data_IF_099474165027
#
_entry.id   IF_099474165027
#
_cell.length_a   1.000
_cell.length_b   1.000
_cell.length_c   1.000
_cell.angle_alpha   90.00
_cell.angle_beta   90.00
_cell.angle_gamma   90.00
#
_symmetry.space_group_name_H-M   'P 1'
#
loop_
_entity.id
_entity.type
_entity.pdbx_description
1 polymer ?
#
# COMPACT_ATOMS: atom_id res chain seq x y z
N UNK A 1 -25.69 22.59 -16.30
CA UNK A 1 -25.55 23.66 -15.08
C UNK A 1 -25.76 22.75 -13.87
N UNK A 2 -24.63 22.35 -13.32
CA UNK A 2 -23.85 22.73 -12.15
C UNK A 2 -24.10 23.44 -11.12
N UNK A 3 -24.35 22.55 -10.39
CA UNK A 3 -24.81 22.54 -8.93
C UNK A 3 -23.88 23.01 -8.11
N UNK A 4 -23.73 23.90 -7.28
CA UNK A 4 -22.36 24.38 -6.66
C UNK A 4 -23.05 24.27 -4.88
N UNK A 5 -22.16 23.45 -3.99
CA UNK A 5 -21.86 23.83 -2.67
C UNK A 5 -21.03 24.24 -2.36
N UNK A 6 -21.29 25.78 -1.60
CA UNK A 6 -21.17 26.71 -1.19
C UNK A 6 -20.76 26.34 -0.15
N UNK A 7 -19.52 25.89 0.22
CA UNK A 7 -18.60 25.98 1.78
C UNK A 7 -17.89 26.75 2.27
N UNK A 8 -18.61 27.48 3.28
CA UNK A 8 -18.52 29.10 4.22
C UNK A 8 -16.45 28.75 4.24
N UNK A 9 -16.04 29.94 4.49
CA UNK A 9 -14.59 30.33 4.44
C UNK A 9 -14.87 30.69 6.31
N UNK A 10 -14.07 29.75 7.47
CA UNK A 10 -13.63 30.86 8.55
C UNK A 10 -12.52 30.64 8.95
N UNK A 11 -11.55 31.52 8.97
CA UNK A 11 -10.30 30.91 8.99
C UNK A 11 -10.12 31.60 10.99
N UNK A 12 -8.73 30.67 11.46
CA UNK A 12 -7.84 31.50 12.30
C UNK A 12 -6.86 30.88 12.05
N UNK A 13 -5.85 32.02 12.03
CA UNK A 13 -4.30 31.98 11.91
C UNK A 13 -3.74 32.20 13.21
N UNK A 14 -2.86 30.83 13.96
CA UNK A 14 -1.93 31.40 15.44
C UNK A 14 -1.07 30.83 14.47
N UNK A 15 -0.34 32.25 14.58
CA UNK A 15 1.29 32.02 14.16
C UNK A 15 2.01 32.22 15.38
N UNK A 16 2.85 30.27 15.71
CA UNK A 16 3.71 30.39 17.09
C UNK A 16 5.02 30.50 16.52
N UNK A 17 6.29 31.39 16.27
CA UNK A 17 6.92 31.16 15.79
C UNK A 17 7.94 30.41 16.64
N UNK A 18 7.72 28.82 16.42
CA UNK A 18 9.34 28.11 16.84
C UNK A 18 10.04 27.99 15.76
N UNK A 19 11.42 28.47 15.84
CA UNK A 19 12.67 28.09 15.14
C UNK A 19 13.10 27.24 16.03
N UNK A 20 12.56 25.89 15.24
CA UNK A 20 12.83 24.55 14.73
C UNK A 20 12.99 24.19 13.14
N UNK A 21 14.28 23.84 12.95
CA UNK A 21 13.93 22.94 11.60
C UNK A 21 13.17 21.14 11.60
N UNK A 22 11.58 21.99 11.69
CA UNK A 22 10.87 20.93 11.34
C UNK A 22 10.97 20.01 9.77
N UNK A 23 11.82 19.12 9.99
CA UNK A 23 12.22 17.72 9.05
C UNK A 23 11.21 17.60 9.12
N UNK A 24 10.39 17.99 7.65
CA UNK A 24 9.51 17.35 7.02
C UNK A 24 9.59 16.04 6.85
N UNK A 25 9.38 15.20 7.91
CA UNK A 25 9.33 13.75 7.09
C UNK A 25 8.41 13.57 5.77
N UNK A 26 9.43 12.90 4.93
CA UNK A 26 8.28 12.95 3.68
C UNK A 26 7.61 12.13 3.84
N UNK A 27 5.95 12.68 3.48
CA UNK A 27 5.09 11.79 3.48
C UNK A 27 4.73 11.18 2.12
N UNK A 28 5.16 9.62 2.36
CA UNK A 28 5.49 8.60 1.87
C UNK A 28 3.79 8.49 0.94
N UNK A 29 3.51 9.31 -0.01
CA UNK A 29 2.57 9.11 -0.58
C UNK A 29 1.66 7.91 -1.02
N UNK A 30 0.99 7.29 -0.48
CA UNK A 30 0.32 6.15 -1.05
C UNK A 30 -0.23 5.93 -2.47
N UNK A 31 0.51 5.30 -2.95
CA UNK A 31 0.16 4.85 -4.90
C UNK A 31 -0.98 4.13 -5.41
N UNK A 32 -1.49 3.58 -4.42
CA UNK A 32 -2.73 2.57 -4.29
C UNK A 32 -2.53 1.80 -5.59
N UNK A 33 -3.35 1.87 -6.52
CA UNK A 33 -3.29 0.90 -7.76
C UNK A 33 -2.60 1.94 -8.78
N UNK A 34 -2.23 3.39 -8.75
CA UNK A 34 -1.81 3.85 -9.81
C UNK A 34 -0.20 3.35 -10.16
N UNK A 35 0.23 2.44 -9.72
CA UNK A 35 1.50 1.95 -10.48
C UNK A 35 1.25 0.89 -10.59
N UNK A 36 0.05 0.10 -11.02
CA UNK A 36 -0.33 -0.79 -11.79
C UNK A 36 0.00 -0.93 -13.39
N UNK A 37 0.70 -1.69 -14.19
CA UNK A 37 0.67 -1.82 -14.94
C UNK A 37 0.22 -3.38 -15.81
N UNK A 38 -0.31 -3.98 -15.37
CA UNK A 38 -0.63 -5.45 -15.44
C UNK A 38 -1.75 -5.77 -14.40
N UNK A 39 -3.13 -5.69 -15.19
CA UNK A 39 -4.41 -6.05 -14.75
C UNK A 39 -4.67 -7.85 -14.49
N UNK A 40 -4.38 -8.14 -12.63
CA UNK A 40 -4.80 -9.76 -12.78
C UNK A 40 -6.66 -9.98 -12.43
N UNK A 41 -6.21 -11.04 -12.48
CA UNK A 41 -8.04 -11.72 -11.83
C UNK A 41 -7.57 -11.18 -10.22
N UNK A 42 -8.92 -11.35 -9.78
CA UNK A 42 -8.79 -11.33 -8.37
C UNK A 42 -7.70 -12.68 -8.00
N UNK A 43 -6.68 -13.09 -7.53
CA UNK A 43 -6.13 -14.08 -7.30
C UNK A 43 -5.91 -14.17 -5.65
N UNK A 44 -6.21 -15.54 -5.08
CA UNK A 44 -6.18 -15.57 -3.65
C UNK A 44 -4.88 -16.35 -3.67
N UNK A 45 -3.56 -15.56 -2.28
CA UNK A 45 -2.41 -16.72 -2.63
C UNK A 45 -2.29 -16.51 -0.90
N UNK A 46 -1.38 -17.29 -0.94
CA UNK A 46 -1.03 -17.37 0.99
C UNK A 46 0.58 -16.41 0.71
N UNK A 47 1.03 -15.76 2.08
CA UNK A 47 2.33 -15.55 2.09
C UNK A 47 3.31 -16.83 2.52
N UNK A 48 4.32 -16.89 1.56
CA UNK A 48 5.15 -18.11 1.86
C UNK A 48 6.19 -17.85 3.03
N UNK A 49 6.87 -16.67 2.86
CA UNK A 49 8.04 -16.49 3.38
C UNK A 49 7.76 -15.60 4.97
N UNK A 50 7.79 -15.39 5.79
CA UNK A 50 8.55 -14.57 7.12
C UNK A 50 9.33 -13.26 6.68
N UNK A 51 8.37 -12.06 6.62
CA UNK A 51 9.83 -10.72 6.71
C UNK A 51 9.08 -10.52 5.19
N UNK A 52 8.18 -10.72 4.48
CA UNK A 52 7.45 -9.78 3.29
C UNK A 52 6.60 -8.45 4.10
N UNK A 53 6.91 -7.53 3.39
CA UNK A 53 6.28 -6.18 3.91
C UNK A 53 5.22 -5.79 3.15
N UNK A 54 3.90 -5.84 3.45
CA UNK A 54 3.36 -4.85 3.11
C UNK A 54 3.54 -3.04 3.01
N UNK A 55 3.51 -2.73 1.79
CA UNK A 55 3.84 -1.38 1.40
C UNK A 55 2.65 -0.42 0.86
N UNK A 56 3.08 1.04 1.26
CA UNK A 56 2.05 1.75 0.33
C UNK A 56 2.40 2.33 -1.15
N UNK A 57 3.66 1.45 -1.58
CA UNK A 57 4.05 1.52 -3.18
C UNK A 57 4.76 0.35 -3.25
N UNK A 58 5.34 -0.17 -5.18
CA UNK A 58 5.78 -1.22 -4.97
C UNK A 58 7.04 -0.62 -5.24
N UNK A 59 8.08 -0.71 -4.28
CA UNK A 59 9.47 -1.20 -4.40
C UNK A 59 9.87 -0.56 -2.58
N UNK A 60 11.02 -0.68 -1.94
CA UNK A 60 12.02 -0.43 -1.14
C UNK A 60 11.90 0.98 -0.53
N UNK A 61 11.93 1.90 -1.09
CA UNK A 61 11.60 3.58 -0.79
C UNK A 61 9.97 3.91 -0.29
N UNK A 62 9.08 3.26 -0.53
CA UNK A 62 7.87 3.59 -0.11
C UNK A 62 7.59 2.77 1.38
N UNK A 63 7.10 3.40 2.12
CA UNK A 63 6.92 2.90 3.40
C UNK A 63 5.93 1.53 3.88
N UNK A 64 6.44 0.67 4.97
CA UNK A 64 5.70 -0.27 5.29
C UNK A 64 4.87 0.10 6.26
N UNK A 65 3.60 -0.76 5.81
CA UNK A 65 2.43 -0.54 6.60
C UNK A 65 2.61 -1.83 7.32
N UNK A 66 3.60 -3.01 7.81
CA UNK A 66 3.61 -3.83 8.44
C UNK A 66 4.49 -5.32 7.85
N UNK A 67 4.80 -5.85 8.72
CA UNK A 67 5.68 -7.38 8.09
C UNK A 67 4.23 -8.33 8.43
N UNK A 68 3.98 -8.85 6.81
CA UNK A 68 3.47 -9.97 6.60
C UNK A 68 3.92 -11.33 7.73
N UNK A 69 3.24 -12.41 7.89
CA UNK A 69 4.09 -13.34 8.24
C UNK A 69 3.37 -14.83 7.48
N UNK A 70 4.14 -15.69 7.47
CA UNK A 70 3.94 -16.99 6.44
C UNK A 70 2.47 -17.35 7.00
N UNK A 71 1.48 -17.73 6.10
CA UNK A 71 0.25 -18.09 6.01
C UNK A 71 -1.28 -17.11 6.14
N UNK A 72 -0.32 -15.84 6.18
CA UNK A 72 -1.18 -14.70 5.69
C UNK A 72 -2.35 -15.01 4.58
N UNK A 73 -3.09 -14.61 4.32
CA UNK A 73 -3.76 -14.46 2.84
C UNK A 73 -3.81 -13.36 2.22
N UNK A 74 -3.79 -13.44 0.95
CA UNK A 74 -3.37 -11.99 0.63
C UNK A 74 -4.26 -12.24 -1.15
N UNK A 75 -5.37 -11.39 -0.80
CA UNK A 75 -5.90 -11.15 -2.61
C UNK A 75 -5.24 -10.16 -3.32
N UNK A 76 -4.88 -10.38 -4.60
CA UNK A 76 -4.02 -9.58 -5.84
C UNK A 76 -5.11 -9.33 -6.70
N UNK A 77 -4.94 -8.08 -7.19
CA UNK A 77 -5.90 -8.27 -8.94
C UNK A 77 -4.84 -7.16 -9.81
N UNK A 78 -3.63 -6.82 -9.26
CA UNK A 78 -2.39 -6.16 -10.27
C UNK A 78 -1.24 -6.27 -9.70
N UNK A 79 -0.78 -6.15 -10.76
CA UNK A 79 1.35 -6.08 -10.63
C UNK A 79 1.83 -5.00 -11.73
N UNK A 80 3.37 -4.94 -11.09
CA UNK A 80 4.10 -4.00 -12.07
C UNK A 80 4.38 -4.57 -13.13
N UNK A 81 4.61 -5.93 -13.22
CA UNK A 81 5.38 -6.74 -13.95
C UNK A 81 4.12 -7.37 -14.70
N UNK A 82 4.51 -8.20 -16.44
CA UNK A 82 3.79 -8.92 -17.08
C UNK A 82 4.05 -10.72 -16.57
N UNK A 83 3.36 -11.31 -17.28
CA UNK A 83 3.10 -12.87 -17.32
C UNK A 83 5.03 -13.44 -16.85
N UNK A 84 5.45 -13.09 -17.66
CA UNK A 84 7.32 -13.35 -17.77
C UNK A 84 7.96 -12.71 -16.11
N UNK A 85 7.27 -11.99 -15.76
CA UNK A 85 7.85 -11.14 -14.71
C UNK A 85 7.57 -10.87 -13.21
N UNK A 86 6.71 -12.35 -13.07
CA UNK A 86 6.12 -12.05 -11.52
C UNK A 86 7.22 -12.32 -10.51
N UNK A 87 8.28 -13.17 -10.91
CA UNK A 87 8.81 -12.86 -9.29
C UNK A 87 9.89 -11.88 -9.01
N UNK A 88 10.09 -10.69 -9.78
CA UNK A 88 11.04 -9.70 -10.36
C UNK A 88 9.03 -8.32 -10.08
N UNK A 89 8.53 -8.55 -10.20
CA UNK A 89 6.92 -7.83 -9.81
C UNK A 89 6.42 -7.58 -8.54
N UNK A 90 5.70 -6.16 -8.30
CA UNK A 90 5.00 -5.90 -7.15
C UNK A 90 3.25 -6.47 -7.25
N UNK A 91 2.83 -7.22 -6.33
CA UNK A 91 1.31 -7.51 -6.12
C UNK A 91 0.76 -6.64 -5.49
N UNK A 92 -0.09 -5.48 -6.23
CA UNK A 92 -1.26 -4.70 -5.61
C UNK A 92 -2.32 -5.61 -5.32
N UNK A 93 -2.40 -5.64 -3.54
CA UNK A 93 -3.82 -5.89 -3.17
C UNK A 93 -4.25 -5.97 -2.16
N UNK A 94 -4.99 -6.90 -1.52
CA UNK A 94 -5.76 -6.72 0.17
C UNK A 94 -5.18 -7.94 0.71
N UNK A 95 -5.15 -7.43 2.41
CA UNK A 95 -5.22 -8.72 3.34
C UNK A 95 -6.85 -9.14 3.53
N UNK A 96 -6.83 -10.64 3.59
CA UNK A 96 -8.07 -11.23 3.65
C UNK A 96 -8.46 -11.42 4.44
N UNK A 97 -7.08 -12.60 5.51
CA UNK A 97 -7.43 -13.28 6.34
C UNK A 97 -5.70 -13.24 6.86
N UNK A 98 -5.62 -12.22 8.33
CA UNK A 98 -4.13 -12.49 9.20
C UNK A 98 -4.16 -13.85 10.16
N UNK A 99 -2.48 -14.30 9.97
CA UNK A 99 -2.55 -15.19 11.55
C UNK A 99 -2.14 -14.50 12.44
N UNK A 100 -0.80 -13.73 12.36
CA UNK A 100 0.08 -13.40 12.92
C UNK A 100 0.68 -11.80 12.99
N UNK A 101 0.20 -11.24 11.54
CA UNK A 101 0.99 -10.11 11.29
C UNK A 101 0.44 -8.95 12.01
N UNK A 102 -0.29 -8.72 12.69
CA UNK A 102 -1.11 -7.39 13.49
C UNK A 102 -1.68 -6.73 12.51
N UNK A 103 -1.82 -6.90 11.03
CA UNK A 103 -2.39 -6.16 9.78
C UNK A 103 -3.49 -6.01 9.82
N UNK A 104 -4.49 -5.03 10.06
CA UNK A 104 -6.40 -5.67 9.84
C UNK A 104 -6.67 -6.05 8.51
N UNK A 105 -7.24 -6.79 8.69
CA UNK A 105 -7.93 -7.60 7.08
C UNK A 105 -8.41 -6.08 6.66
N UNK A 106 -8.64 -6.36 5.32
CA UNK A 106 -8.60 -5.73 4.06
C UNK A 106 -7.47 -4.38 3.54
N UNK A 107 -6.99 -4.13 4.88
CA UNK A 107 -5.42 -3.90 4.33
C UNK A 107 -5.08 -3.50 3.16
N UNK A 108 -4.67 -2.20 2.34
CA UNK A 108 -3.90 -2.47 1.07
C UNK A 108 -2.82 -2.22 0.60
N UNK A 109 -2.52 -2.64 -0.03
CA UNK A 109 -1.01 -2.38 -0.40
C UNK A 109 -0.44 -3.41 -1.26
N UNK A 110 0.91 -2.96 -1.52
CA UNK A 110 2.00 -3.36 -2.46
C UNK A 110 3.32 -4.58 -1.71
N UNK A 111 3.17 -6.33 -1.89
CA UNK A 111 3.77 -6.71 -1.50
C UNK A 111 5.01 -7.68 -2.94
N UNK A 112 5.78 -7.81 -2.50
CA UNK A 112 6.77 -8.52 -3.58
C UNK A 112 6.51 -9.51 -3.80
N UNK A 113 6.32 -10.15 -4.92
CA UNK A 113 5.07 -11.31 -5.74
C UNK A 113 6.01 -11.98 -5.27
N UNK A 114 7.30 -12.24 -5.32
CA UNK A 114 8.33 -13.70 -5.41
C UNK A 114 7.91 -13.90 -3.59
N UNK A 115 6.91 -13.53 -2.39
CA UNK A 115 7.04 -13.81 -1.02
C UNK A 115 5.11 -13.97 -1.16
N UNK A 116 4.89 -14.64 -2.28
CA UNK A 116 3.99 -15.18 -2.52
C UNK A 116 3.74 -16.71 -3.24
N UNK A 117 2.96 -17.80 -2.66
CA UNK A 117 2.59 -18.80 -3.01
C UNK A 117 1.37 -19.28 -4.09
N UNK A 118 2.46 -18.89 -5.38
CA UNK A 118 2.11 -19.19 -6.40
C UNK A 118 1.42 -20.86 -7.27
#
# INVERSE_FOLDING_TARGET
MKIQHKFSIVAVSVALSFGGVVAMAPTASAVNSSACRFNSPDVNVKVDSTGARLRSGPGKRYASKGVLTKGDSFRYWCRTGGMKDYDKSWSYGKILKRTKSGIPAGTRGWVYSRYLDM
#
